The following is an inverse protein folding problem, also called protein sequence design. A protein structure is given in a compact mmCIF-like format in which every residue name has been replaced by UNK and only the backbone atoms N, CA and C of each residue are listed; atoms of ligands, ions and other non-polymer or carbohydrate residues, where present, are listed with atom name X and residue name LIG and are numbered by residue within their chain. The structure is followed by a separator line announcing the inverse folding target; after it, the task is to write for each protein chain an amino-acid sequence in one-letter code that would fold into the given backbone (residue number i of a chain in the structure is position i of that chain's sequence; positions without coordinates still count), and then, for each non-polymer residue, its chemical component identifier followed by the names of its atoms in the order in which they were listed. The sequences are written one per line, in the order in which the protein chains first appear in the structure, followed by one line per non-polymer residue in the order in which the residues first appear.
data_IF_653398826905
#
_entry.id   IF_653398826905
#
_cell.length_a   1.000
_cell.length_b   1.000
_cell.length_c   1.000
_cell.angle_alpha   90.00
_cell.angle_beta   90.00
_cell.angle_gamma   90.00
#
_symmetry.space_group_name_H-M   'P 1'
#
loop_
_entity.id
_entity.type
_entity.pdbx_description
1 polymer ?
#
# COMPACT_ATOMS: atom_id res chain seq x y z
N UNK A 1 -3.08 -8.19 -2.26
CA UNK A 1 -2.07 -8.51 -1.54
C UNK A 1 -1.47 -6.88 -1.67
N UNK A 2 -1.19 -6.87 -0.47
CA UNK A 2 -0.01 -5.32 -0.17
C UNK A 2 1.45 -5.18 -0.34
N UNK A 3 2.13 -4.56 -0.23
CA UNK A 3 3.07 -4.25 -0.54
C UNK A 3 3.49 -3.23 1.03
N UNK A 4 4.14 -4.11 1.78
CA UNK A 4 4.57 -3.83 3.11
C UNK A 4 6.23 -3.78 3.68
N UNK A 5 7.59 -2.77 4.44
CA UNK A 5 8.01 -3.15 5.15
C UNK A 5 7.80 -2.81 6.45
N UNK A 6 8.04 -4.18 7.06
CA UNK A 6 8.11 -4.66 8.27
C UNK A 6 9.34 -4.39 9.30
N UNK A 7 10.12 -4.93 10.30
CA UNK A 7 10.96 -4.69 10.67
C UNK A 7 11.93 -6.33 10.40
N UNK A 8 11.17 -7.39 10.03
CA UNK A 8 11.68 -8.29 9.10
C UNK A 8 12.58 -7.64 7.75
N UNK A 9 11.57 -6.77 7.37
CA UNK A 9 11.84 -6.34 5.95
C UNK A 9 11.20 -6.14 5.06
N UNK A 10 11.28 -6.07 3.61
CA UNK A 10 10.09 -5.75 2.66
C UNK A 10 9.35 -7.19 2.59
N UNK A 11 8.31 -6.99 1.89
CA UNK A 11 7.50 -8.24 1.80
C UNK A 11 6.26 -7.79 1.20
N UNK A 12 5.36 -8.95 0.08
CA UNK A 12 3.94 -9.32 -0.18
C UNK A 12 2.53 -9.68 0.81
N UNK A 13 2.30 -8.98 1.17
CA UNK A 13 1.36 -9.51 2.67
C UNK A 13 -0.47 -9.89 1.73
N UNK A 14 -0.38 -11.18 1.67
CA UNK A 14 -2.17 -11.32 0.69
C UNK A 14 -3.28 -10.51 1.91
N UNK A 15 -3.99 -9.91 0.91
CA UNK A 15 -4.94 -9.36 2.05
C UNK A 15 -5.84 -10.17 3.17
N UNK A 16 -6.43 -11.61 2.64
CA UNK A 16 -6.92 -12.78 3.78
C UNK A 16 -6.31 -12.74 5.16
N UNK A 17 -4.56 -12.68 5.44
CA UNK A 17 -4.22 -12.22 6.76
C UNK A 17 -4.72 -11.16 7.35
N UNK A 18 -4.28 -10.38 6.50
CA UNK A 18 -4.65 -8.59 7.18
C UNK A 18 -6.01 -8.69 7.83
N UNK A 19 -6.28 -8.23 9.05
CA UNK A 19 -7.74 -8.07 10.09
C UNK A 19 -8.13 -6.82 9.62
N UNK A 20 -7.10 -5.72 9.59
CA UNK A 20 -7.07 -4.19 9.38
C UNK A 20 -5.84 -3.64 9.45
N UNK A 21 -5.78 -2.27 8.63
CA UNK A 21 -4.94 -1.16 8.35
C UNK A 21 -4.97 0.01 8.72
N UNK A 22 -4.05 0.87 10.06
CA UNK A 22 -4.22 2.44 10.43
C UNK A 22 -3.43 3.20 9.80
N UNK A 23 -3.50 4.22 9.05
CA UNK A 23 -2.41 4.86 8.28
C UNK A 23 -2.52 6.12 9.06
N UNK A 24 -1.65 6.56 9.02
CA UNK A 24 -1.19 8.20 9.80
C UNK A 24 -1.59 8.81 8.55
N UNK A 25 -1.89 10.18 8.70
CA UNK A 25 -2.16 11.22 7.63
C UNK A 25 -0.33 11.73 7.51
N UNK A 26 0.08 11.63 6.41
CA UNK A 26 1.20 12.06 5.71
C UNK A 26 1.44 13.76 6.57
N UNK A 27 2.55 13.59 7.30
CA UNK A 27 3.17 14.95 7.95
C UNK A 27 4.70 15.40 7.48
N UNK A 28 5.38 14.95 6.95
CA UNK A 28 6.40 15.05 6.23
C UNK A 28 6.50 14.65 4.79
N UNK A 29 7.71 14.58 4.28
CA UNK A 29 8.14 14.57 2.94
C UNK A 29 8.22 12.95 2.29
N UNK A 30 8.60 12.51 3.47
CA UNK A 30 9.22 10.94 3.41
C UNK A 30 7.81 10.16 3.59
N UNK A 31 6.53 10.91 3.96
CA UNK A 31 5.30 10.23 4.37
C UNK A 31 4.88 10.26 2.84
N UNK A 32 5.09 10.97 2.29
CA UNK A 32 4.52 10.61 0.68
C UNK A 32 5.44 9.52 0.27
N UNK A 33 6.56 9.13 0.58
CA UNK A 33 7.12 7.90 -0.40
C UNK A 33 6.71 6.37 0.28
N UNK A 34 6.53 6.48 1.67
CA UNK A 34 6.40 5.57 2.90
C UNK A 34 5.46 5.73 3.94
N UNK A 35 4.60 5.44 3.74
CA UNK A 35 3.43 5.78 4.94
C UNK A 35 3.33 5.16 5.86
N UNK A 36 3.44 5.48 7.15
CA UNK A 36 3.07 4.18 8.73
C UNK A 36 2.15 3.87 8.51
N UNK A 37 2.09 2.60 9.08
CA UNK A 37 1.20 1.66 8.77
C UNK A 37 0.93 0.58 10.42
N UNK A 38 -0.24 0.63 10.92
CA UNK A 38 -0.02 -0.36 12.21
C UNK A 38 -0.89 -1.44 11.41
N UNK A 39 -0.28 -2.45 11.33
CA UNK A 39 -1.08 -3.59 11.01
C UNK A 39 -2.12 -4.35 12.27
N UNK A 40 -3.15 -4.89 12.15
CA UNK A 40 -3.72 -6.24 12.75
C UNK A 40 -3.96 -7.26 12.15
N UNK A 41 -3.47 -8.14 12.20
CA UNK A 41 -3.38 -9.34 11.76
C UNK A 41 -4.46 -10.35 12.10
N UNK A 42 -5.29 -11.55 11.95
CA UNK A 42 -5.87 -12.29 11.89
C UNK A 42 -5.90 -13.09 13.07
N UNK A 43 -4.37 -13.76 13.57
CA UNK A 43 -4.08 -14.24 14.45
C UNK A 43 -4.20 -13.35 15.94
N UNK A 44 -4.54 -11.77 15.42
CA UNK A 44 -4.28 -11.37 16.89
C UNK A 44 -3.37 -10.07 17.16
N UNK A 45 -1.98 -10.31 16.49
CA UNK A 45 -0.54 -10.00 16.55
C UNK A 45 -0.97 -8.97 15.57
N UNK A 46 -0.02 -7.65 16.62
CA UNK A 46 0.16 -6.48 15.80
C UNK A 46 1.36 -5.83 15.32
N UNK A 47 1.66 -5.42 14.18
CA UNK A 47 2.75 -5.28 13.72
C UNK A 47 2.91 -3.35 13.34
N UNK A 48 3.79 -2.85 12.90
CA UNK A 48 4.43 -1.33 12.87
C UNK A 48 5.41 -1.55 11.61
N UNK A 49 4.97 -1.25 10.60
CA UNK A 49 5.66 -1.05 8.94
C UNK A 49 5.49 -0.07 8.25
N UNK A 50 6.05 0.34 7.56
CA UNK A 50 5.52 1.13 6.58
C UNK A 50 5.07 0.67 4.71
N UNK A 51 4.49 1.62 4.19
CA UNK A 51 3.74 1.28 3.06
C UNK A 51 4.33 2.16 1.93
N UNK A 52 5.24 1.01 0.64
CA UNK A 52 5.29 2.34 -0.23
C UNK A 52 3.95 2.90 -1.29
N UNK A 53 4.35 4.10 -1.29
CA UNK A 53 2.83 5.08 -1.46
C UNK A 53 2.84 5.30 -2.87
N UNK A 54 3.91 4.90 -4.22
CA UNK A 54 4.15 5.32 -5.42
C UNK A 54 4.32 3.65 -5.44
N UNK A 55 3.79 3.59 -7.03
CA UNK A 55 4.51 2.83 -8.37
C UNK A 55 6.07 2.90 -8.19
N UNK A 56 6.39 1.63 -8.91
CA UNK A 56 7.98 1.38 -9.60
C UNK A 56 8.35 2.54 -10.24
N UNK A 57 9.82 3.00 -10.53
CA UNK A 57 10.19 3.60 -11.51
C UNK A 57 9.95 5.10 -11.48
N UNK A 58 8.29 5.74 -10.60
CA UNK A 58 8.22 6.87 -10.50
C UNK A 58 9.16 8.14 -10.09
N UNK A 59 9.89 7.35 -9.77
CA UNK A 59 11.19 8.08 -9.21
C UNK A 59 12.10 8.68 -10.46
N UNK A 60 12.16 8.23 -11.53
CA UNK A 60 12.38 8.57 -13.02
C UNK A 60 11.58 9.66 -13.64
N UNK A 61 10.63 9.99 -13.45
CA UNK A 61 9.70 10.53 -14.15
C UNK A 61 10.28 12.21 -14.23
N UNK A 62 10.08 12.73 -15.22
CA UNK A 62 10.48 13.95 -15.30
C UNK A 62 9.23 15.02 -14.46
N UNK A 63 8.18 14.68 -14.46
CA UNK A 63 6.68 15.38 -13.76
C UNK A 63 7.22 15.25 -12.00
N UNK A 64 7.51 16.30 -11.36
CA UNK A 64 7.65 16.69 -10.14
C UNK A 64 6.42 16.03 -9.67
N UNK A 65 5.24 16.09 -9.73
CA UNK A 65 3.97 15.85 -9.18
C UNK A 65 4.22 14.10 -9.55
N UNK A 66 4.30 13.38 -10.58
CA UNK A 66 4.75 11.92 -10.14
C UNK A 66 5.33 11.29 -9.45
N UNK A 67 6.78 12.13 -9.34
CA UNK A 67 8.02 11.83 -8.13
C UNK A 67 7.49 12.11 -6.51
N UNK A 68 6.50 12.68 -6.94
CA UNK A 68 5.91 13.37 -5.47
C UNK A 68 4.80 12.53 -4.51
N UNK A 69 3.79 11.47 -5.83
CA UNK A 69 2.79 11.07 -5.76
C UNK A 69 1.52 11.58 -5.56
N UNK A 70 1.49 12.92 -6.18
CA UNK A 70 0.53 13.79 -5.97
C UNK A 70 -0.51 13.57 -7.26
N UNK A 71 0.15 12.71 -8.13
CA UNK A 71 -0.89 12.36 -9.83
C UNK A 71 -0.51 10.72 -9.74
N UNK A 72 -1.67 9.92 -10.39
CA UNK A 72 -1.30 8.45 -10.85
C UNK A 72 -1.61 8.81 -12.19
N UNK A 73 -0.81 7.86 -13.19
CA UNK A 73 -0.98 7.93 -14.63
C UNK A 73 -0.51 6.34 -14.65
N UNK A 74 -0.54 5.77 -15.96
CA UNK A 74 -0.46 4.88 -16.76
C UNK A 74 -0.17 4.48 -17.40
N UNK A 75 1.22 3.71 -17.99
CA UNK A 75 1.77 3.50 -18.85
C UNK A 75 1.95 2.13 -19.46
N UNK A 76 1.87 1.73 -20.61
CA UNK A 76 1.20 0.36 -21.71
C UNK A 76 -0.07 0.53 -22.00
N UNK A 77 -0.43 -0.80 -22.46
CA UNK A 77 -1.76 -1.07 -22.66
C UNK A 77 -2.55 -2.13 -22.25
N UNK A 78 -3.71 -1.77 -22.38
CA UNK A 78 -4.85 -2.40 -21.34
C UNK A 78 -4.48 -2.82 -20.42
N UNK A 79 -4.20 -4.40 -20.07
CA UNK A 79 -4.31 -5.01 -19.15
C UNK A 79 -2.93 -5.34 -18.02
N UNK A 80 -1.80 -4.85 -19.49
CA UNK A 80 -0.57 -4.45 -18.96
C UNK A 80 0.21 -3.69 -18.58
N UNK A 81 -0.82 -2.48 -18.46
CA UNK A 81 -0.47 -1.05 -18.22
C UNK A 81 -0.17 -0.80 -16.61
N UNK A 82 1.14 -0.61 -16.37
CA UNK A 82 1.73 -0.11 -15.24
C UNK A 82 1.91 1.39 -14.63
N UNK A 83 1.39 0.98 -13.36
CA UNK A 83 1.29 3.06 -13.13
C UNK A 83 2.35 3.77 -12.92
N UNK A 84 2.19 4.91 -12.95
CA UNK A 84 3.51 5.45 -12.33
C UNK A 84 2.68 6.50 -11.08
N UNK A 85 3.60 7.24 -10.22
CA UNK A 85 3.02 8.62 -9.08
C UNK A 85 2.50 7.88 -8.07
N UNK A 86 1.41 7.95 -7.37
CA UNK A 86 0.71 7.67 -6.48
C UNK A 86 -0.39 6.23 -6.87
N UNK A 87 -0.02 5.69 -5.75
CA UNK A 87 -0.53 3.95 -5.70
C UNK A 87 -2.32 4.31 -5.27
N UNK A 88 -2.79 3.45 -6.09
CA UNK A 88 -4.04 2.99 -6.15
C UNK A 88 -4.79 1.70 -5.33
N UNK A 89 -5.57 1.88 -4.58
CA UNK A 89 -5.92 -0.04 -3.99
C UNK A 89 -7.85 0.42 -5.02
N UNK A 90 -7.82 -0.33 -5.66
CA UNK A 90 -8.86 -0.49 -6.56
C UNK A 90 -9.90 -1.40 -5.05
N UNK A 91 -10.87 -1.04 -5.73
CA UNK A 91 -12.02 -1.59 -4.55
C UNK A 91 -13.24 -1.86 -5.85
N UNK A 92 -14.55 -2.79 -5.01
CA UNK A 92 -15.50 -3.07 -6.17
C UNK A 92 -16.39 -1.14 -6.62
N UNK A 93 -16.21 -0.24 -5.55
CA UNK A 93 -16.99 1.00 -6.20
C UNK A 93 -16.23 2.17 -6.51
N UNK A 94 -14.69 2.15 -6.23
CA UNK A 94 -13.96 3.03 -6.71
C UNK A 94 -12.52 2.66 -5.95
N UNK A 95 -11.68 3.37 -6.94
CA UNK A 95 -10.01 3.59 -6.64
C UNK A 95 -9.70 4.42 -5.50
N UNK A 96 -9.05 4.24 -4.46
CA UNK A 96 -8.57 4.40 -3.41
C UNK A 96 -6.60 5.19 -3.59
N UNK A 97 -7.15 6.12 -3.20
CA UNK A 97 -5.53 6.88 -3.27
C UNK A 97 -5.09 6.76 -1.92
N UNK A 98 -3.53 5.92 -1.96
CA UNK A 98 -2.79 5.40 -0.51
C UNK A 98 -2.97 6.09 0.16
N UNK A 99 -2.77 7.79 -0.23
CA UNK A 99 -2.25 8.36 1.06
C UNK A 99 -3.55 9.32 1.22
N UNK A 100 -4.73 8.72 0.97
CA UNK A 100 -6.14 9.51 1.65
C UNK A 100 -6.76 8.24 2.15
N UNK A 101 -6.19 7.04 2.31
CA UNK A 101 -6.64 5.77 3.02
C UNK A 101 -6.21 6.60 4.68
N UNK A 102 -7.20 6.02 5.51
CA UNK A 102 -6.67 5.85 6.95
C UNK A 102 -7.19 5.07 7.96
N UNK A 103 -8.07 4.19 7.26
CA UNK A 103 -8.19 2.67 7.90
C UNK A 103 -9.06 1.79 6.79
N UNK A 104 -8.27 0.51 6.51
CA UNK A 104 -9.02 -0.54 5.81
C UNK A 104 -9.05 -1.41 6.61
N UNK A 105 -10.30 -2.16 7.12
CA UNK A 105 -11.05 -3.09 8.07
C UNK A 105 -11.50 -4.17 6.35
N UNK A 106 -10.71 -5.79 6.59
CA UNK A 106 -11.19 -6.81 5.67
C UNK A 106 -12.35 -7.71 6.54
N UNK A 107 -12.89 -8.28 5.95
CA UNK A 107 -13.87 -9.51 5.81
C UNK A 107 -13.62 -10.42 5.20
N UNK A 108 -12.38 -11.26 5.37
CA UNK A 108 -12.17 -12.07 5.19
C UNK A 108 -11.82 -13.42 7.05
N UNK A 109 -12.17 -14.58 6.04
CA UNK A 109 -12.29 -15.63 7.05
C UNK A 109 -10.39 -16.01 7.08
N UNK A 110 -10.09 -16.32 8.11
CA UNK A 110 -9.18 -16.74 8.78
C UNK A 110 -8.27 -17.85 8.13
N UNK A 111 -7.16 -17.56 7.80
CA UNK A 111 -6.53 -18.56 7.22
C UNK A 111 -4.69 -18.91 8.32
N UNK A 112 -5.41 -20.23 7.92
CA UNK A 112 -4.15 -21.06 9.69
C UNK A 112 -3.11 -21.07 8.68
N UNK A 113 -2.65 -20.53 7.59
CA UNK A 113 -1.18 -20.77 7.27
C UNK A 113 -0.50 -19.62 7.92
N UNK A 114 0.72 -19.80 8.46
CA UNK A 114 1.13 -18.87 8.92
C UNK A 114 2.37 -18.13 7.95
N UNK A 115 2.12 -16.86 7.85
CA UNK A 115 2.59 -16.36 6.72
C UNK A 115 4.06 -15.68 7.41
N UNK A 116 5.74 -15.81 6.74
CA UNK A 116 5.84 -15.84 5.34
C UNK A 116 6.86 -17.57 5.38
N UNK A 117 5.49 -18.50 6.13
CA UNK A 117 5.99 -19.88 6.14
C UNK A 117 5.06 -20.78 4.81
#
# INVERSE_FOLDING_TARGET
CLEVILEVGYAWVPFVQLRSLRFEAPTTLRDLLWQSVDVQWHDGTRSRGVVPCRYPDSQHSEEGAIRLGQRTEWEGEELSACGLGQRLLAGSEDDYRVLDIRHIAFDTAAVEAPWPN
#
